data_IF_322143649404
#
_entry.id   IF_322143649404
#
_cell.length_a   1.000
_cell.length_b   1.000
_cell.length_c   1.000
_cell.angle_alpha   90.00
_cell.angle_beta   90.00
_cell.angle_gamma   90.00
#
_symmetry.space_group_name_H-M   'P 1'
#
loop_
_entity.id
_entity.type
_entity.pdbx_description
1 polymer ?
#
# COMPACT_ATOMS: atom_id res chain seq x y z
N UNK A 1 -47.79 31.46 28.50
CA UNK A 1 -47.99 30.65 26.81
C UNK A 1 -47.73 29.07 27.44
N UNK A 2 -48.41 28.98 25.65
CA UNK A 2 -48.96 27.39 25.60
C UNK A 2 -48.11 26.27 26.27
N UNK A 3 -48.72 25.87 27.24
CA UNK A 3 -48.34 24.42 27.21
C UNK A 3 -49.29 23.42 26.11
N UNK A 4 -48.20 22.40 25.69
CA UNK A 4 -48.77 21.35 24.68
C UNK A 4 -48.58 19.98 25.40
N UNK A 5 -49.35 19.40 25.76
CA UNK A 5 -49.50 17.99 26.76
C UNK A 5 -50.03 16.92 25.28
N UNK A 6 -49.14 15.73 25.20
CA UNK A 6 -50.25 14.75 24.98
C UNK A 6 -49.72 13.34 25.05
N UNK A 7 -50.86 12.52 25.76
CA UNK A 7 -50.57 10.66 26.71
C UNK A 7 -50.09 10.08 25.33
N UNK A 8 -49.40 9.49 25.84
CA UNK A 8 -49.97 7.54 25.62
C UNK A 8 -50.92 6.87 24.63
N UNK A 9 -50.52 5.76 23.60
CA UNK A 9 -51.08 5.33 23.63
C UNK A 9 -50.48 3.69 22.91
N UNK A 10 -50.35 2.82 23.68
CA UNK A 10 -49.62 1.11 23.40
C UNK A 10 -50.56 0.46 22.65
N UNK A 11 -49.72 -0.43 21.99
CA UNK A 11 -50.13 -1.99 21.59
C UNK A 11 -49.30 -2.81 21.93
N UNK A 12 -49.50 -3.94 22.57
CA UNK A 12 -49.14 -5.61 22.44
C UNK A 12 -49.69 -6.28 21.68
N UNK A 13 -49.55 -6.94 20.70
CA UNK A 13 -49.53 -8.15 20.04
C UNK A 13 -48.55 -9.01 19.90
N UNK A 14 -48.44 -10.39 20.54
CA UNK A 14 -49.08 -11.75 20.54
C UNK A 14 -47.99 -12.40 19.46
N UNK A 15 -47.04 -13.22 19.93
CA UNK A 15 -46.36 -14.81 20.00
C UNK A 15 -47.66 -15.50 18.82
N UNK A 16 -46.62 -15.66 17.51
CA UNK A 16 -46.76 -17.51 17.36
C UNK A 16 -45.51 -18.32 16.44
N UNK A 17 -45.99 -19.55 17.67
CA UNK A 17 -45.38 -20.94 17.78
C UNK A 17 -45.23 -21.36 16.90
N UNK A 18 -44.07 -21.97 15.85
CA UNK A 18 -44.21 -23.13 14.85
C UNK A 18 -43.08 -24.36 15.28
N UNK A 19 -44.15 -25.31 15.49
CA UNK A 19 -43.62 -26.53 15.97
C UNK A 19 -42.68 -27.00 14.48
N UNK A 20 -41.93 -28.10 14.85
CA UNK A 20 -41.12 -29.46 14.43
C UNK A 20 -41.36 -30.56 15.31
N UNK A 21 -41.95 -31.52 15.68
CA UNK A 21 -41.88 -33.03 15.75
C UNK A 21 -41.24 -33.53 15.51
N UNK A 22 -40.46 -34.60 15.81
CA UNK A 22 -40.22 -36.15 16.19
C UNK A 22 -40.21 -37.05 14.65
N UNK A 23 -39.09 -37.69 14.99
CA UNK A 23 -39.05 -39.10 14.24
C UNK A 23 -37.75 -39.43 14.21
N UNK A 24 -37.42 -40.03 15.07
CA UNK A 24 -36.88 -41.03 15.61
C UNK A 24 -36.05 -42.44 15.00
N UNK A 25 -34.74 -42.61 15.61
CA UNK A 25 -34.04 -43.68 16.21
C UNK A 25 -34.25 -44.76 15.01
N UNK A 26 -32.75 -45.33 14.78
CA UNK A 26 -32.18 -46.23 16.42
C UNK A 26 -30.61 -46.40 15.35
N UNK A 27 -29.58 -46.37 16.58
CA UNK A 27 -28.45 -47.55 16.28
C UNK A 27 -28.64 -48.97 16.50
N UNK A 28 -27.73 -49.60 15.49
CA UNK A 28 -27.57 -51.12 15.98
C UNK A 28 -26.04 -51.28 15.34
N UNK A 29 -25.25 -51.27 16.20
CA UNK A 29 -23.62 -52.90 16.04
C UNK A 29 -24.46 -53.79 15.92
N UNK A 30 -23.64 -54.44 15.08
CA UNK A 30 -23.00 -55.77 15.52
C UNK A 30 -22.41 -56.36 14.20
N UNK A 31 -21.71 -57.28 14.90
CA UNK A 31 -20.12 -57.65 14.01
C UNK A 31 -20.00 -59.33 12.98
N UNK A 32 -19.34 -59.75 12.58
CA UNK A 32 -19.13 -61.03 11.95
C UNK A 32 -19.10 -61.29 10.56
N UNK A 33 -17.83 -61.63 9.95
CA UNK A 33 -17.66 -62.27 8.94
C UNK A 33 -18.20 -63.66 8.36
N UNK A 34 -17.89 -64.33 7.46
CA UNK A 34 -16.89 -64.08 5.64
C UNK A 34 -17.42 -65.35 5.04
N UNK A 35 -17.50 -64.80 3.63
CA UNK A 35 -17.12 -65.89 2.54
C UNK A 35 -16.80 -65.45 1.19
N UNK A 36 -15.34 -66.34 0.81
CA UNK A 36 -15.07 -66.94 -0.32
C UNK A 36 -15.05 -65.95 -0.82
N UNK A 37 -13.85 -65.73 -1.87
CA UNK A 37 -13.30 -66.25 -3.41
C UNK A 37 -13.41 -66.71 -4.22
N UNK A 38 -13.73 -65.71 -5.52
CA UNK A 38 -13.16 -66.37 -6.82
C UNK A 38 -12.69 -64.95 -7.65
N UNK A 39 -11.20 -65.49 -8.01
CA UNK A 39 -10.48 -64.58 -8.89
C UNK A 39 -10.11 -65.48 -10.06
N UNK A 40 -9.51 -64.81 -11.31
CA UNK A 40 -9.46 -63.61 -12.22
C UNK A 40 -10.01 -63.80 -13.70
N UNK A 41 -9.85 -63.04 -14.88
CA UNK A 41 -8.65 -62.11 -15.50
C UNK A 41 -8.33 -60.63 -15.42
N UNK A 42 -7.38 -60.11 -16.71
CA UNK A 42 -6.83 -59.03 -16.19
C UNK A 42 -7.42 -58.00 -16.88
N UNK A 43 -7.83 -57.05 -16.23
CA UNK A 43 -8.06 -55.76 -17.07
C UNK A 43 -7.04 -54.66 -17.14
N UNK A 44 -6.31 -54.50 -18.63
CA UNK A 44 -5.52 -53.71 -18.89
C UNK A 44 -5.39 -52.21 -18.22
N UNK A 45 -4.45 -51.60 -17.59
CA UNK A 45 -4.32 -49.88 -17.19
C UNK A 45 -4.08 -49.36 -18.41
N UNK A 46 -5.65 -48.57 -18.39
CA UNK A 46 -5.65 -47.98 -19.71
C UNK A 46 -6.30 -46.44 -18.73
N UNK A 47 -5.11 -45.95 -17.77
CA UNK A 47 -5.31 -44.84 -17.85
C UNK A 47 -6.27 -43.76 -19.18
N UNK A 48 -7.22 -43.62 -19.29
CA UNK A 48 -7.70 -42.49 -20.09
C UNK A 48 -6.96 -41.43 -19.31
N UNK A 49 -6.11 -40.70 -19.35
CA UNK A 49 -5.44 -39.23 -19.31
C UNK A 49 -6.63 -38.41 -20.48
N UNK A 50 -7.83 -38.02 -19.36
CA UNK A 50 -8.33 -36.92 -20.19
C UNK A 50 -7.14 -36.01 -20.95
N UNK A 51 -7.06 -35.70 -22.15
CA UNK A 51 -6.24 -34.72 -22.04
C UNK A 51 -6.34 -33.08 -21.12
N UNK A 52 -5.59 -33.11 -20.49
CA UNK A 52 -5.13 -32.16 -19.75
C UNK A 52 -4.87 -30.74 -20.34
N UNK A 53 -5.92 -30.48 -21.13
CA UNK A 53 -5.54 -29.10 -21.36
C UNK A 53 -5.10 -28.07 -20.56
N UNK A 54 -3.72 -27.80 -21.25
CA UNK A 54 -3.35 -26.66 -20.16
C UNK A 54 -4.23 -25.33 -20.77
N UNK A 55 -5.12 -25.17 -19.81
CA UNK A 55 -6.04 -24.00 -19.69
C UNK A 55 -4.96 -22.97 -19.34
N UNK A 56 -4.58 -22.48 -20.42
CA UNK A 56 -3.81 -20.96 -20.28
C UNK A 56 -5.43 -20.17 -19.46
N UNK A 57 -5.44 -19.36 -18.47
CA UNK A 57 -6.33 -18.38 -18.12
C UNK A 57 -6.75 -17.88 -19.65
N UNK A 58 -7.79 -17.30 -19.40
CA UNK A 58 -8.21 -17.04 -20.38
C UNK A 58 -7.60 -15.24 -20.63
N UNK A 59 -7.11 -14.92 -21.75
CA UNK A 59 -6.25 -13.47 -21.64
C UNK A 59 -7.00 -12.16 -20.86
N UNK A 60 -6.95 -11.98 -19.77
CA UNK A 60 -7.79 -10.46 -19.32
C UNK A 60 -7.95 -9.68 -20.38
N UNK A 61 -8.60 -9.19 -21.02
CA UNK A 61 -8.99 -8.00 -22.15
C UNK A 61 -9.32 -6.73 -20.98
N UNK A 62 -8.88 -6.71 -20.08
CA UNK A 62 -8.58 -5.41 -19.47
C UNK A 62 -8.08 -3.98 -20.17
N UNK A 63 -8.96 -2.99 -20.43
CA UNK A 63 -8.18 -1.64 -20.66
C UNK A 63 -7.98 -1.13 -19.61
N UNK A 64 -6.94 0.29 -20.08
CA UNK A 64 -6.72 1.75 -18.96
C UNK A 64 -8.13 2.59 -19.47
N UNK A 65 -8.98 3.18 -18.74
CA UNK A 65 -10.37 4.07 -18.65
C UNK A 65 -11.22 3.11 -18.40
N UNK A 66 -11.31 1.85 -18.32
CA UNK A 66 -12.66 1.17 -18.62
C UNK A 66 -13.45 1.34 -17.18
N UNK A 67 -14.27 1.39 -17.00
CA UNK A 67 -14.95 1.13 -15.91
C UNK A 67 -14.95 -0.10 -14.64
N UNK A 68 -14.56 0.23 -13.25
CA UNK A 68 -14.28 -0.85 -12.68
C UNK A 68 -14.92 -2.01 -12.30
N UNK A 69 -16.33 -1.50 -12.29
CA UNK A 69 -17.17 -2.49 -12.47
C UNK A 69 -17.55 -3.66 -13.73
N UNK A 70 -17.05 -2.74 -14.75
CA UNK A 70 -17.39 -3.90 -15.81
C UNK A 70 -16.40 -4.85 -15.93
N UNK A 71 -14.84 -3.75 -15.58
CA UNK A 71 -13.73 -4.99 -15.38
C UNK A 71 -14.05 -6.02 -14.39
N UNK A 72 -14.51 -5.84 -12.93
CA UNK A 72 -14.99 -6.65 -12.04
C UNK A 72 -15.60 -8.08 -12.52
N UNK A 73 -16.99 -7.71 -13.59
CA UNK A 73 -17.73 -8.14 -13.86
C UNK A 73 -16.77 -9.03 -14.91
N UNK A 74 -16.06 -9.18 -16.19
CA UNK A 74 -14.84 -9.34 -16.94
C UNK A 74 -13.93 -10.45 -16.01
N UNK A 75 -13.62 -10.18 -14.74
CA UNK A 75 -12.70 -11.03 -13.72
C UNK A 75 -13.86 -12.61 -13.09
N UNK A 76 -14.72 -11.82 -12.84
CA UNK A 76 -15.25 -12.73 -12.30
C UNK A 76 -16.05 -14.04 -13.51
N UNK A 77 -16.44 -13.18 -14.52
CA UNK A 77 -16.73 -13.96 -15.32
C UNK A 77 -15.29 -15.11 -16.49
N UNK A 78 -14.62 -14.80 -16.01
CA UNK A 78 -13.26 -15.62 -15.98
C UNK A 78 -12.88 -16.32 -15.07
N UNK A 79 -13.61 -16.68 -13.73
CA UNK A 79 -13.28 -17.80 -13.06
C UNK A 79 -12.42 -16.61 -11.90
N UNK A 80 -11.85 -15.96 -11.90
CA UNK A 80 -11.32 -15.04 -10.79
C UNK A 80 -12.33 -15.02 -9.51
N UNK A 81 -11.82 -14.77 -8.78
CA UNK A 81 -12.60 -14.56 -7.16
C UNK A 81 -12.06 -13.74 -6.22
N UNK A 82 -12.73 -12.63 -5.62
CA UNK A 82 -12.33 -12.02 -4.67
C UNK A 82 -10.94 -12.44 -3.87
N UNK A 83 -10.08 -12.17 -3.84
CA UNK A 83 -9.04 -12.14 -2.85
C UNK A 83 -9.19 -12.05 -1.18
N UNK A 84 -9.97 -12.68 -0.29
CA UNK A 84 -10.43 -12.42 0.67
C UNK A 84 -9.27 -12.99 1.77
N UNK A 85 -8.17 -13.16 1.00
CA UNK A 85 -6.90 -14.18 1.90
C UNK A 85 -5.82 -12.95 2.40
N UNK A 86 -5.03 -13.24 3.11
CA UNK A 86 -3.59 -12.27 2.71
C UNK A 86 -4.24 -10.83 3.73
N UNK A 87 -3.96 -9.90 3.15
CA UNK A 87 -3.91 -8.52 4.60
C UNK A 87 -5.94 -8.20 3.98
N UNK A 88 -6.06 -7.92 5.25
CA UNK A 88 -7.33 -7.23 5.48
C UNK A 88 -7.80 -5.78 4.76
N UNK A 89 -9.04 -5.52 3.99
CA UNK A 89 -8.79 -4.18 3.76
C UNK A 89 -9.07 -3.22 5.22
N UNK A 90 -7.82 -1.99 4.59
CA UNK A 90 -8.36 -1.35 5.58
C UNK A 90 -9.23 -0.29 5.68
N UNK A 91 -10.18 -1.08 6.93
CA UNK A 91 -11.25 -0.32 6.82
C UNK A 91 -11.27 1.16 7.54
N UNK A 92 -9.94 1.61 7.61
CA UNK A 92 -9.88 2.97 8.81
C UNK A 92 -10.02 4.19 7.54
N UNK A 93 -9.29 3.58 6.19
CA UNK A 93 -10.06 4.42 5.50
C UNK A 93 -11.26 4.72 4.75
N UNK A 94 -11.66 5.91 4.81
CA UNK A 94 -12.94 6.61 4.23
C UNK A 94 -13.42 5.84 3.19
N UNK A 95 -12.12 5.39 1.45
CA UNK A 95 -12.56 5.18 0.90
C UNK A 95 -12.83 3.60 0.35
N UNK A 96 -11.58 3.18 1.44
CA UNK A 96 -12.15 1.60 1.29
C UNK A 96 -12.84 1.22 2.04
N UNK A 97 -13.45 1.61 3.29
CA UNK A 97 -14.98 1.24 4.30
C UNK A 97 -15.91 1.60 3.07
N UNK A 98 -15.77 2.51 2.51
CA UNK A 98 -17.22 2.63 1.36
C UNK A 98 -17.48 1.84 0.63
N UNK A 99 -16.43 1.43 -0.43
CA UNK A 99 -16.12 0.68 -1.12
C UNK A 99 -16.83 -1.11 -0.67
N UNK A 100 -16.01 -1.16 0.05
CA UNK A 100 -16.44 -2.71 1.33
C UNK A 100 -17.85 -2.59 1.36
N UNK A 101 -18.66 -1.40 1.85
CA UNK A 101 -19.96 -1.46 2.27
C UNK A 101 -20.77 -1.41 0.76
N UNK A 102 -20.43 -0.81 -0.24
CA UNK A 102 -20.75 -1.41 -1.55
C UNK A 102 -20.55 -2.87 -2.18
N UNK A 103 -20.02 -3.51 -1.63
CA UNK A 103 -20.10 -5.07 -1.62
C UNK A 103 -18.78 -5.40 -2.85
N UNK A 104 -17.73 -4.01 -2.57
CA UNK A 104 -16.28 -4.86 -3.26
C UNK A 104 -15.05 -5.08 -2.38
N UNK A 105 -15.39 -6.46 -2.11
CA UNK A 105 -15.09 -7.06 -0.67
C UNK A 105 -13.36 -7.30 -1.39
N UNK A 106 -12.76 -7.69 -2.28
CA UNK A 106 -11.74 -7.55 -2.94
C UNK A 106 -11.09 -6.10 -2.88
N UNK A 107 -11.28 -5.08 -2.34
CA UNK A 107 -10.63 -3.90 -2.34
C UNK A 107 -9.86 -4.12 -1.05
N UNK A 108 -8.53 -3.81 -1.14
CA UNK A 108 -7.63 -3.63 -0.17
C UNK A 108 -7.46 -2.45 0.68
N UNK A 109 -6.73 -1.51 -0.59
CA UNK A 109 -6.87 0.14 -0.13
C UNK A 109 -6.47 0.58 -0.68
N UNK A 110 -6.84 2.03 -0.46
CA UNK A 110 -6.71 3.53 -1.09
C UNK A 110 -5.59 4.51 -1.36
N UNK A 111 -5.08 5.12 -2.21
CA UNK A 111 -4.39 6.12 -2.04
C UNK A 111 -4.59 7.61 -1.31
N UNK A 112 -4.21 7.93 -0.98
CA UNK A 112 -4.28 9.45 -0.28
C UNK A 112 -3.70 10.67 -0.81
N UNK A 113 -3.32 10.02 -1.99
CA UNK A 113 -2.94 11.33 -2.90
C UNK A 113 -3.38 11.82 -3.87
N UNK A 114 -4.92 11.82 -3.43
CA UNK A 114 -5.90 12.73 -4.57
C UNK A 114 -6.03 12.77 -5.52
N UNK A 115 -5.22 11.45 -6.32
CA UNK A 115 -5.82 10.81 -7.48
C UNK A 115 -6.73 9.99 -6.73
N UNK A 116 -7.02 8.94 -5.78
CA UNK A 116 -7.34 8.22 -5.05
C UNK A 116 -7.65 6.75 -5.36
N UNK A 117 -6.60 6.11 -6.05
CA UNK A 117 -6.23 4.98 -6.37
C UNK A 117 -6.75 3.81 -5.58
N UNK A 118 -7.02 3.31 -5.73
CA UNK A 118 -7.94 1.43 -4.87
C UNK A 118 -6.92 0.61 -5.74
N UNK A 119 -7.07 -0.40 -4.82
CA UNK A 119 -5.97 -1.76 -5.34
C UNK A 119 -7.29 -2.95 -4.91
N UNK A 120 -7.87 -3.61 -5.37
CA UNK A 120 -8.66 -4.49 -5.59
C UNK A 120 -7.91 -5.47 -6.17
N UNK A 121 -8.30 -6.70 -5.29
CA UNK A 121 -7.60 -8.38 -5.42
C UNK A 121 -8.14 -9.63 -6.28
N UNK A 122 -7.65 -10.05 -7.07
CA UNK A 122 -8.78 -11.56 -7.46
C UNK A 122 -7.89 -12.71 -7.49
N UNK A 123 -8.35 -14.05 -7.23
CA UNK A 123 -7.63 -15.25 -7.21
C UNK A 123 -7.98 -15.99 -7.89
N UNK A 124 -7.56 -17.02 -8.52
CA UNK A 124 -7.80 -18.35 -9.72
C UNK A 124 -7.32 -19.20 -8.81
N UNK A 125 -8.25 -20.30 -9.54
CA UNK A 125 -8.04 -21.48 -9.07
C UNK A 125 -6.84 -22.13 -9.44
N UNK A 126 -6.08 -21.45 -10.13
CA UNK A 126 -4.28 -21.80 -10.02
C UNK A 126 -3.39 -21.26 -8.83
N UNK A 127 -4.05 -20.30 -8.16
CA UNK A 127 -3.12 -19.72 -7.35
C UNK A 127 -2.65 -18.47 -7.81
N UNK A 128 -2.68 -18.17 -8.64
CA UNK A 128 -2.68 -16.91 -9.28
C UNK A 128 -3.25 -15.57 -8.47
N UNK A 129 -2.10 -14.53 -8.85
CA UNK A 129 -2.69 -13.22 -7.99
C UNK A 129 -3.11 -12.20 -8.95
N UNK A 130 -4.44 -11.74 -9.44
CA UNK A 130 -4.94 -10.71 -10.01
C UNK A 130 -5.04 -9.51 -9.04
N UNK A 131 -4.02 -8.41 -9.82
CA UNK A 131 -4.44 -7.38 -8.67
C UNK A 131 -5.18 -6.12 -9.86
N UNK A 132 -5.86 -5.28 -9.58
CA UNK A 132 -5.94 -4.11 -10.65
C UNK A 132 -6.24 -2.97 -9.79
N UNK A 133 -6.00 -1.92 -10.18
CA UNK A 133 -5.65 0.02 -9.45
C UNK A 133 -6.68 0.08 -10.35
N UNK A 134 -7.44 1.31 -9.38
CA UNK A 134 -8.39 1.84 -10.25
C UNK A 134 -9.03 2.95 -9.67
N UNK A 135 -8.73 4.50 -10.71
CA UNK A 135 -8.68 5.61 -9.88
C UNK A 135 -10.35 6.10 -9.90
N UNK A 136 -10.42 7.12 -9.29
CA UNK A 136 -11.69 8.10 -9.69
C UNK A 136 -11.95 8.59 -10.62
N UNK A 137 -13.30 8.60 -11.52
CA UNK A 137 -13.59 8.87 -12.53
C UNK A 137 -13.84 10.11 -12.16
N UNK A 138 -14.89 10.57 -11.37
CA UNK A 138 -15.89 11.76 -10.91
C UNK A 138 -15.49 12.27 -9.26
N UNK A 139 -16.49 12.67 -8.81
CA UNK A 139 -16.38 12.79 -7.43
C UNK A 139 -16.93 11.57 -6.26
N UNK A 140 -17.84 10.18 -7.27
CA UNK A 140 -18.04 9.48 -6.31
C UNK A 140 -16.76 8.17 -6.68
N UNK A 141 -17.04 7.33 -5.23
CA UNK A 141 -16.00 6.47 -4.90
C UNK A 141 -16.07 5.40 -5.22
N UNK A 142 -17.73 5.10 -6.02
CA UNK A 142 -18.33 4.02 -6.70
C UNK A 142 -18.09 4.46 -8.09
N UNK A 143 -17.57 5.70 -9.10
CA UNK A 143 -17.14 5.79 -10.33
C UNK A 143 -15.64 5.68 -10.56
N UNK A 144 -15.30 4.57 -10.41
CA UNK A 144 -14.04 3.88 -10.45
C UNK A 144 -13.34 3.59 -11.51
N UNK A 145 -12.65 4.03 -12.19
CA UNK A 145 -11.97 3.56 -13.76
C UNK A 145 -10.47 2.94 -13.68
N UNK A 146 -9.97 1.88 -14.62
CA UNK A 146 -9.03 0.77 -14.34
C UNK A 146 -7.90 2.19 -15.00
N UNK A 147 -6.85 2.13 -13.82
CA UNK A 147 -5.78 2.31 -14.22
C UNK A 147 -4.53 1.52 -14.74
N UNK A 148 -4.73 0.38 -13.96
CA UNK A 148 -3.26 -0.42 -14.30
C UNK A 148 -3.59 -1.97 -13.58
N UNK A 149 -3.49 -3.16 -14.26
CA UNK A 149 -3.31 -4.41 -13.95
C UNK A 149 -2.47 -5.29 -14.10
N UNK A 150 -2.27 -6.05 -13.30
CA UNK A 150 -1.25 -7.43 -13.33
C UNK A 150 -1.50 -8.61 -12.90
N UNK A 151 -0.78 -9.57 -12.75
CA UNK A 151 -1.41 -11.08 -13.07
C UNK A 151 0.05 -11.54 -12.26
N UNK A 152 0.36 -12.02 -11.11
CA UNK A 152 1.09 -12.83 -10.27
C UNK A 152 1.28 -13.97 -10.19
N UNK A 153 1.77 -14.96 -10.85
CA UNK A 153 1.78 -15.98 -11.00
C UNK A 153 3.04 -16.83 -9.68
N UNK A 154 2.00 -17.71 -9.13
CA UNK A 154 1.98 -18.30 -7.89
C UNK A 154 3.72 -18.66 -7.99
N UNK A 155 4.90 -17.75 -7.15
CA UNK A 155 6.04 -17.69 -7.01
C UNK A 155 6.09 -18.20 -5.46
N UNK A 156 6.27 -19.48 -4.99
CA UNK A 156 6.71 -20.73 -3.94
C UNK A 156 7.57 -19.80 -3.04
N UNK A 157 6.96 -19.18 -2.01
CA UNK A 157 7.63 -17.96 -1.00
C UNK A 157 8.67 -19.03 -0.73
N UNK A 158 9.27 -20.25 -0.94
CA UNK A 158 10.36 -20.94 -0.53
C UNK A 158 11.26 -21.16 -2.05
N UNK A 159 12.15 -20.33 -2.39
CA UNK A 159 12.98 -20.65 -3.19
C UNK A 159 13.32 -19.30 -4.01
N UNK A 160 13.78 -18.31 -3.70
CA UNK A 160 14.63 -17.41 -4.93
C UNK A 160 15.99 -16.47 -3.44
N UNK A 161 16.47 -17.72 -2.87
CA UNK A 161 17.80 -17.53 -2.35
C UNK A 161 18.53 -18.60 -2.85
N UNK A 162 19.70 -17.82 -4.41
CA UNK A 162 20.46 -18.42 -4.93
C UNK A 162 20.49 -17.71 -6.59
N UNK A 163 20.86 -16.63 -6.99
CA UNK A 163 21.77 -16.44 -8.04
C UNK A 163 22.67 -15.74 -7.90
N UNK A 164 23.89 -16.13 -7.31
CA UNK A 164 25.06 -15.32 -6.99
C UNK A 164 25.32 -14.01 -7.79
N UNK A 165 25.56 -13.34 -6.98
CA UNK A 165 25.74 -11.99 -7.62
C UNK A 165 26.50 -11.33 -6.56
N UNK A 166 28.17 -11.47 -6.64
CA UNK A 166 29.16 -10.12 -6.05
C UNK A 166 28.35 -9.59 -5.11
N UNK A 167 28.12 -8.75 -4.12
CA UNK A 167 27.66 -7.39 -3.46
C UNK A 167 28.19 -6.08 -4.69
N UNK A 168 26.78 -6.04 -5.31
CA UNK A 168 27.35 -4.97 -6.13
C UNK A 168 27.50 -3.65 -5.23
N UNK A 169 28.12 -2.95 -5.42
CA UNK A 169 29.09 -1.53 -4.44
C UNK A 169 28.17 -0.58 -4.83
N UNK A 170 27.57 -0.57 -3.67
CA UNK A 170 26.19 0.84 -4.05
C UNK A 170 26.38 1.57 -4.71
N UNK A 171 25.53 2.67 -5.43
CA UNK A 171 25.87 3.94 -6.16
C UNK A 171 26.86 4.70 -5.33
N UNK A 172 25.83 5.01 -4.37
CA UNK A 172 26.18 6.18 -2.98
C UNK A 172 25.80 5.50 -1.65
N UNK A 173 26.27 5.93 -0.46
CA UNK A 173 26.11 6.02 0.73
C UNK A 173 25.07 7.30 1.05
N UNK A 174 24.00 7.35 1.88
CA UNK A 174 23.13 8.36 2.49
C UNK A 174 21.48 8.11 1.71
N UNK A 175 21.79 9.47 1.78
CA UNK A 175 19.57 9.47 1.33
C UNK A 175 19.88 10.56 -0.45
N UNK A 176 19.16 10.20 -1.37
CA UNK A 176 19.25 10.86 -2.51
C UNK A 176 17.62 10.58 -2.64
N UNK A 177 17.19 11.94 -3.49
CA UNK A 177 16.06 12.09 -4.08
C UNK A 177 15.70 12.28 -5.37
N UNK A 178 14.76 11.59 -5.96
CA UNK A 178 14.54 11.58 -7.39
C UNK A 178 12.90 11.64 -7.43
N UNK A 179 12.46 12.19 -8.95
CA UNK A 179 11.30 12.48 -9.19
C UNK A 179 11.12 12.11 -10.90
N UNK A 180 10.24 10.82 -11.34
CA UNK A 180 10.43 10.90 -12.94
C UNK A 180 9.11 12.05 -13.22
N UNK A 181 8.40 12.00 -12.64
CA UNK A 181 6.60 13.11 -13.12
C UNK A 181 6.98 14.43 -13.09
N UNK A 182 7.87 14.97 -12.48
CA UNK A 182 8.44 16.86 -12.65
C UNK A 182 7.20 17.08 -11.07
N UNK A 183 7.54 18.41 -11.03
CA UNK A 183 6.24 18.35 -9.75
C UNK A 183 7.25 18.53 -8.30
N UNK A 184 6.39 19.60 -7.41
CA UNK A 184 6.53 19.88 -6.23
C UNK A 184 6.11 18.62 -5.34
N UNK A 185 5.34 17.79 -5.42
CA UNK A 185 4.19 16.79 -4.57
C UNK A 185 4.40 15.51 -4.73
N UNK A 186 5.31 15.15 -5.66
CA UNK A 186 5.28 13.49 -6.23
C UNK A 186 7.00 13.05 -6.14
N UNK A 187 8.03 13.33 -4.75
CA UNK A 187 8.95 13.12 -4.66
C UNK A 187 9.23 11.50 -4.04
N UNK A 188 10.38 10.40 -4.41
CA UNK A 188 10.74 9.72 -4.21
C UNK A 188 12.15 9.55 -3.33
N UNK A 189 12.17 8.89 -2.56
CA UNK A 189 13.90 9.09 -1.77
C UNK A 189 13.98 7.62 -1.84
N UNK A 190 15.63 7.47 -1.70
CA UNK A 190 16.52 6.17 -1.45
C UNK A 190 17.15 6.45 -0.21
N UNK A 191 18.02 5.93 0.58
CA UNK A 191 18.73 5.40 1.57
C UNK A 191 19.54 4.67 1.48
N UNK A 192 20.66 4.77 1.62
CA UNK A 192 21.77 3.38 1.47
C UNK A 192 22.36 3.60 2.77
N UNK A 193 22.92 2.28 3.98
CA UNK A 193 23.52 2.53 4.56
C UNK A 193 24.86 1.92 4.42
N UNK A 194 26.11 1.88 4.85
CA UNK A 194 27.53 1.48 4.61
C UNK A 194 27.28 0.16 4.98
N UNK A 195 26.69 -0.46 5.33
CA UNK A 195 25.72 -2.13 5.31
C UNK A 195 25.55 -2.58 4.48
N UNK A 196 25.36 -1.73 3.11
CA UNK A 196 24.09 -2.14 1.86
C UNK A 196 22.64 -1.88 2.63
N UNK A 197 22.14 -1.85 3.94
CA UNK A 197 20.85 -1.49 3.99
C UNK A 197 20.19 -0.59 3.19
N UNK A 198 19.04 -0.60 2.54
CA UNK A 198 18.69 0.53 1.24
C UNK A 198 17.02 0.45 1.79
N UNK A 199 16.76 1.17 1.81
CA UNK A 199 15.10 1.48 2.02
C UNK A 199 14.76 2.69 0.57
N UNK A 200 13.71 2.42 -0.14
CA UNK A 200 13.33 3.51 -0.65
C UNK A 200 11.25 3.74 -0.42
N UNK A 201 11.39 5.46 -0.62
CA UNK A 201 10.42 6.31 -0.29
C UNK A 201 9.32 7.08 -0.88
N UNK A 202 8.30 6.61 -1.19
CA UNK A 202 7.47 7.68 -1.72
C UNK A 202 6.79 8.70 -1.11
N UNK A 203 7.40 9.85 -1.23
CA UNK A 203 7.34 11.32 -0.72
C UNK A 203 5.84 11.71 -0.41
N UNK A 204 4.91 11.60 0.44
CA UNK A 204 3.94 12.70 -0.10
C UNK A 204 3.59 13.47 1.19
N UNK A 205 2.38 14.21 0.29
CA UNK A 205 2.42 15.52 1.44
C UNK A 205 2.30 15.46 3.08
N UNK A 206 1.27 14.21 3.04
CA UNK A 206 0.70 14.22 4.73
C UNK A 206 1.76 12.76 4.94
N UNK A 207 2.51 11.89 4.28
CA UNK A 207 2.65 10.61 4.92
C UNK A 207 3.72 10.29 3.78
N UNK A 208 4.45 9.48 3.84
CA UNK A 208 5.56 8.76 3.36
C UNK A 208 5.59 7.18 3.82
N UNK A 209 5.69 6.53 2.01
CA UNK A 209 5.09 5.25 2.12
C UNK A 209 6.83 4.40 1.71
N UNK A 210 6.82 2.98 2.94
CA UNK A 210 7.75 2.36 2.04
C UNK A 210 7.66 1.80 1.06
N UNK A 211 8.61 2.07 -0.26
CA UNK A 211 8.24 1.03 -1.52
C UNK A 211 9.22 -0.18 -1.63
N UNK A 212 9.97 -0.10 -0.44
CA UNK A 212 11.12 -1.01 -0.29
C UNK A 212 11.70 -0.85 1.24
N UNK A 213 12.28 -2.30 1.19
CA UNK A 213 13.30 -2.54 3.12
C UNK A 213 13.85 -3.72 2.50
N UNK A 214 15.09 -3.79 2.41
CA UNK A 214 16.27 -4.64 2.18
C UNK A 214 17.67 -4.45 1.90
N UNK A 215 18.63 -5.70 1.23
CA UNK A 215 19.97 -5.08 1.00
C UNK A 215 19.42 -4.86 -0.44
N UNK A 216 21.09 -3.56 -0.61
CA UNK A 216 21.12 -2.87 -2.14
C UNK A 216 21.10 -4.12 -3.07
N UNK A 217 19.81 -3.76 -4.13
CA UNK A 217 20.39 -4.82 -5.62
C UNK A 217 19.99 -3.43 -6.62
N UNK A 218 20.52 -4.27 -7.70
CA UNK A 218 20.32 -3.48 -8.74
C UNK A 218 20.05 -4.17 -10.18
N UNK A 219 19.10 -3.96 -10.55
CA UNK A 219 17.79 -3.23 -10.45
C UNK A 219 17.05 -3.91 -8.66
N UNK A 220 16.81 -3.03 -7.78
CA UNK A 220 16.00 -2.78 -7.11
C UNK A 220 14.19 -3.09 -7.91
N UNK A 221 13.84 -4.04 -6.71
CA UNK A 221 12.39 -4.53 -7.12
C UNK A 221 11.54 -4.34 -6.29
N UNK A 222 10.66 -3.00 -6.61
CA UNK A 222 9.86 -2.20 -5.30
C UNK A 222 8.57 -3.45 -4.85
N UNK A 223 8.48 -3.43 -3.13
CA UNK A 223 7.33 -4.28 -2.15
C UNK A 223 6.29 -3.64 -2.20
N UNK A 224 5.95 -2.46 -2.44
CA UNK A 224 4.77 -1.67 -2.80
C UNK A 224 3.81 -2.31 -3.72
N UNK A 225 4.21 -4.25 -4.28
CA UNK A 225 3.12 -4.58 -5.12
C UNK A 225 3.02 -3.77 -6.57
N UNK A 226 3.24 -2.81 -6.76
CA UNK A 226 3.47 -2.33 -8.20
C UNK A 226 3.77 -3.18 -9.42
N UNK A 227 4.50 -4.07 -9.03
CA UNK A 227 5.44 -4.42 -9.89
C UNK A 227 6.96 -3.83 -10.49
N UNK A 228 6.77 -2.45 -10.45
CA UNK A 228 7.78 -2.09 -10.82
C UNK A 228 9.15 -2.16 -10.15
N UNK A 229 10.00 -1.48 -10.92
CA UNK A 229 11.91 -1.68 -10.49
C UNK A 229 12.50 -0.21 -10.68
N UNK A 230 13.66 -0.26 -9.77
CA UNK A 230 14.48 0.86 -10.26
C UNK A 230 15.54 0.66 -10.72
N UNK A 231 16.11 1.05 -11.69
CA UNK A 231 17.39 0.80 -12.38
C UNK A 231 18.29 1.76 -12.13
N UNK A 232 19.44 1.33 -11.36
CA UNK A 232 20.56 2.55 -11.38
C UNK A 232 21.55 2.45 -12.21
N UNK A 233 21.67 3.68 -12.98
CA UNK A 233 23.09 3.48 -14.00
C UNK A 233 23.29 5.00 -14.41
N UNK A 234 24.98 4.73 -14.42
CA UNK A 234 25.32 6.09 -14.91
C UNK A 234 24.99 7.37 -14.32
N UNK A 235 24.82 7.20 -13.12
CA UNK A 235 24.87 8.38 -12.15
C UNK A 235 22.81 8.63 -12.04
N UNK A 236 21.89 7.62 -13.09
CA UNK A 236 20.95 8.29 -13.10
C UNK A 236 19.64 7.03 -12.16
N UNK A 237 18.78 7.02 -11.69
CA UNK A 237 17.54 5.91 -11.63
C UNK A 237 16.84 6.07 -12.79
N UNK A 238 16.30 5.31 -13.10
CA UNK A 238 14.94 4.64 -14.35
C UNK A 238 14.28 3.96 -13.14
N UNK A 239 12.79 4.02 -13.51
CA UNK A 239 11.60 3.03 -13.62
C UNK A 239 11.97 2.32 -14.71
N UNK A 240 11.26 1.15 -14.25
CA UNK A 240 11.58 -0.03 -14.56
C UNK A 240 10.09 -0.78 -15.11
N UNK A 241 9.31 -1.24 -15.81
CA UNK A 241 7.54 -1.68 -15.49
C UNK A 241 7.96 -3.87 -15.66
N UNK A 242 7.07 -3.70 -15.05
CA UNK A 242 7.01 -5.23 -14.62
C UNK A 242 7.61 -6.45 -15.45
N UNK A 243 7.41 -6.02 -16.92
CA UNK A 243 8.59 -6.92 -17.58
C UNK A 243 9.85 -6.43 -17.82
N UNK A 244 10.58 -5.71 -16.79
CA UNK A 244 11.85 -5.18 -16.78
C UNK A 244 12.93 -4.52 -17.86
N UNK A 245 11.96 -4.00 -18.57
CA UNK A 245 11.94 -2.58 -19.41
C UNK A 245 11.86 -1.16 -18.84
N UNK A 246 12.98 0.11 -19.24
CA UNK A 246 12.49 0.53 -18.98
C UNK A 246 11.07 1.40 -19.63
N UNK A 247 10.37 1.65 -18.08
CA UNK A 247 9.25 2.58 -18.06
C UNK A 247 9.56 3.75 -19.32
N UNK A 248 8.03 4.06 -20.24
CA UNK A 248 8.21 5.22 -21.12
C UNK A 248 6.90 5.76 -20.33
N UNK A 249 6.84 7.45 -20.93
CA UNK A 249 5.29 8.33 -20.72
C UNK A 249 5.80 9.25 -19.37
N UNK A 250 6.64 8.99 -18.81
CA UNK A 250 6.63 9.78 -17.30
C UNK A 250 6.94 11.30 -17.35
N UNK A 251 7.26 12.14 -18.40
CA UNK A 251 7.04 13.30 -19.00
C UNK A 251 6.77 13.74 -20.75
N UNK A 252 5.21 13.03 -20.64
CA UNK A 252 4.99 12.71 -22.37
C UNK A 252 5.33 11.57 -23.23
N UNK A 253 4.60 11.65 -23.89
CA UNK A 253 4.75 10.15 -24.77
C UNK A 253 5.91 9.98 -25.12
N UNK A 254 6.13 8.50 -25.47
CA UNK A 254 7.39 7.65 -25.72
C UNK A 254 8.72 8.32 -24.90
N UNK A 255 8.70 9.34 -23.68
CA UNK A 255 9.89 9.49 -23.46
C UNK A 255 10.32 8.86 -21.90
N UNK A 256 11.32 8.10 -21.93
CA UNK A 256 12.51 7.48 -21.36
C UNK A 256 11.62 7.98 -19.57
N UNK A 257 11.23 7.17 -18.69
CA UNK A 257 11.11 7.53 -17.46
C UNK A 257 12.34 7.48 -16.86
N UNK A 258 13.62 8.38 -16.47
CA UNK A 258 14.60 8.92 -15.73
C UNK A 258 14.52 9.31 -15.24
N UNK A 259 15.39 9.86 -13.75
CA UNK A 259 15.46 11.03 -13.24
C UNK A 259 17.04 11.19 -12.44
N UNK A 260 17.99 12.19 -12.23
CA UNK A 260 18.87 12.57 -11.89
C UNK A 260 18.57 12.41 -10.06
N UNK A 261 19.65 11.20 -9.82
CA UNK A 261 19.68 11.30 -8.44
C UNK A 261 20.11 12.63 -7.63
N UNK A 262 19.31 13.76 -7.18
CA UNK A 262 19.69 14.80 -6.52
C UNK A 262 20.01 14.68 -4.71
N UNK A 263 21.47 14.78 -4.26
CA UNK A 263 21.52 15.00 -2.88
C UNK A 263 20.26 15.14 -2.25
N UNK A 264 20.23 14.57 -1.20
CA UNK A 264 19.20 15.43 -0.59
C UNK A 264 19.99 16.26 0.28
N UNK A 265 20.19 17.61 0.04
CA UNK A 265 21.23 18.59 -0.21
C UNK A 265 20.12 19.77 0.49
N UNK A 266 19.03 18.64 1.85
CA UNK A 266 18.55 19.55 2.66
C UNK A 266 19.98 20.31 2.73
N UNK A 267 19.80 22.11 3.02
CA UNK A 267 21.12 22.92 3.58
C UNK A 267 21.02 22.03 4.92
N UNK A 268 22.01 21.73 5.47
CA UNK A 268 21.96 21.31 6.75
C UNK A 268 21.26 21.85 7.73
N UNK A 269 20.57 20.78 8.53
CA UNK A 269 19.24 21.61 9.26
C UNK A 269 20.49 22.30 10.48
N UNK A 270 19.89 23.71 11.02
CA UNK A 270 20.69 24.65 11.40
C UNK A 270 20.75 24.09 12.57
N UNK A 271 21.85 24.09 13.99
CA UNK A 271 21.93 23.71 15.00
C UNK A 271 21.46 25.16 15.36
N UNK A 272 20.24 24.54 16.59
CA UNK A 272 19.62 25.70 17.29
C UNK A 272 18.48 25.10 18.34
N UNK A 273 17.87 26.49 18.58
CA UNK A 273 16.46 26.22 18.75
C UNK A 273 15.47 26.46 18.28
N UNK A 274 14.54 25.73 18.03
CA UNK A 274 13.44 26.09 16.96
C UNK A 274 12.05 26.06 18.20
N UNK A 275 10.92 26.53 17.69
CA UNK A 275 9.71 27.06 18.59
C UNK A 275 8.61 26.98 17.56
N UNK A 276 7.77 26.50 18.21
CA UNK A 276 6.08 26.50 17.76
C UNK A 276 5.58 27.78 17.70
N UNK A 277 6.30 28.65 18.94
CA UNK A 277 5.52 30.00 18.88
C UNK A 277 4.46 29.80 19.66
N UNK A 278 3.74 30.51 20.95
CA UNK A 278 2.98 30.90 21.50
C UNK A 278 2.55 29.73 22.95
N UNK A 279 4.00 28.73 22.90
CA UNK A 279 3.99 28.03 23.73
C UNK A 279 4.97 27.79 24.42
N UNK A 280 5.70 27.20 25.55
CA UNK A 280 6.36 26.80 26.47
C UNK A 280 7.31 25.44 25.51
N UNK A 281 6.94 24.86 24.48
CA UNK A 281 7.60 23.97 23.71
C UNK A 281 8.38 24.24 22.30
N UNK A 282 9.40 23.49 22.47
CA UNK A 282 11.18 23.56 21.57
C UNK A 282 10.99 22.25 21.25
N UNK A 283 12.01 22.88 20.34
CA UNK A 283 13.28 21.85 19.44
C UNK A 283 14.33 21.94 19.39
N UNK A 284 15.19 21.67 20.34
CA UNK A 284 16.89 21.88 20.20
C UNK A 284 17.43 20.81 19.08
N UNK A 285 17.92 21.10 18.12
CA UNK A 285 18.94 20.98 17.14
C UNK A 285 20.64 20.39 17.56
N UNK A 286 21.47 19.54 17.29
CA UNK A 286 22.56 19.87 17.75
C UNK A 286 23.51 18.52 17.20
N UNK A 287 24.31 18.97 16.36
CA UNK A 287 25.38 18.38 15.15
C UNK A 287 23.69 16.94 15.11
N UNK A 288 23.87 15.90 14.53
CA UNK A 288 23.06 14.91 13.72
C UNK A 288 21.79 14.27 14.61
N UNK A 289 21.68 15.20 15.80
CA UNK A 289 20.70 14.64 16.65
C UNK A 289 19.71 15.79 17.59
N UNK A 290 18.55 15.88 17.64
CA UNK A 290 17.47 17.10 17.96
C UNK A 290 16.55 16.03 19.49
N UNK A 291 15.91 16.87 20.05
CA UNK A 291 15.22 16.46 21.56
C UNK A 291 14.54 17.66 21.62
N UNK A 292 12.78 17.33 21.89
CA UNK A 292 11.85 18.41 22.19
C UNK A 292 12.65 18.86 23.26
N UNK A 293 12.34 20.11 24.17
CA UNK A 293 11.68 20.35 25.35
C UNK A 293 10.23 21.24 25.55
N UNK A 294 10.36 21.20 26.66
CA UNK A 294 8.91 21.91 27.52
C UNK A 294 8.93 22.21 28.95
N UNK A 295 8.48 22.78 29.34
CA UNK A 295 7.93 22.78 30.91
C UNK A 295 8.61 22.04 31.71
N UNK A 296 8.32 20.76 31.40
CA UNK A 296 8.60 19.16 32.26
C UNK A 296 9.96 19.27 31.80
N UNK A 297 10.47 19.51 31.26
CA UNK A 297 12.01 19.51 30.77
C UNK A 297 12.22 19.33 29.71
N UNK A 298 13.71 18.40 29.18
CA UNK A 298 14.44 17.64 28.24
C UNK A 298 13.82 16.69 28.10
N UNK A 299 13.18 16.19 26.81
CA UNK A 299 13.37 15.16 25.94
C UNK A 299 14.42 14.26 25.81
N UNK A 300 14.24 12.70 25.05
CA UNK A 300 15.40 11.81 25.09
C UNK A 300 15.53 12.95 23.08
N UNK A 301 17.15 12.22 22.98
CA UNK A 301 18.12 12.90 21.73
C UNK A 301 17.33 11.73 20.64
N UNK A 302 16.79 12.14 19.57
CA UNK A 302 16.38 11.76 18.56
C UNK A 302 17.41 11.88 17.36
N UNK A 303 17.96 11.17 16.26
CA UNK A 303 18.41 11.33 15.05
C UNK A 303 17.83 12.36 14.09
N UNK A 304 18.26 13.44 13.37
CA UNK A 304 18.00 14.39 12.80
C UNK A 304 17.31 13.90 11.62
N UNK A 305 17.28 12.73 11.17
CA UNK A 305 17.05 11.90 10.08
C UNK A 305 15.40 12.19 9.76
N UNK A 306 14.67 12.05 11.06
CA UNK A 306 13.22 12.42 11.42
C UNK A 306 12.94 13.67 11.12
N UNK A 307 13.71 14.25 11.18
CA UNK A 307 13.05 15.94 10.83
C UNK A 307 12.91 16.31 8.97
N UNK A 308 12.06 16.56 8.78
CA UNK A 308 11.90 17.48 7.19
C UNK A 308 12.65 18.84 7.20
N UNK A 309 13.65 19.08 6.75
CA UNK A 309 13.95 20.31 6.62
C UNK A 309 12.94 21.14 5.14
N UNK A 310 12.44 22.24 5.36
CA UNK A 310 11.59 22.77 4.80
C UNK A 310 12.37 23.81 3.75
N UNK A 311 12.87 24.66 4.60
CA UNK A 311 13.85 26.33 4.53
C UNK A 311 14.50 26.43 4.96
N UNK A 312 15.60 27.38 5.27
CA UNK A 312 16.31 28.20 6.19
C UNK A 312 15.39 28.12 7.46
N UNK A 313 15.89 27.60 9.00
CA UNK A 313 15.27 28.18 9.63
C UNK A 313 13.44 27.45 10.23
N UNK A 314 13.14 26.68 9.28
CA UNK A 314 11.93 26.08 8.81
C UNK A 314 12.12 24.34 8.39
N UNK A 315 11.66 24.04 9.70
CA UNK A 315 11.71 22.16 9.69
C UNK A 315 10.55 21.77 10.44
N UNK A 316 9.77 20.53 9.58
CA UNK A 316 8.95 19.65 9.78
C UNK A 316 9.09 18.03 10.61
N UNK A 317 8.42 17.94 11.90
CA UNK A 317 8.83 17.09 12.28
C UNK A 317 7.99 15.44 12.29
N UNK A 318 6.68 16.00 10.91
CA UNK A 318 5.70 15.30 11.05
C UNK A 318 4.13 15.73 11.74
N UNK A 319 4.46 16.35 12.08
CA UNK A 319 3.55 17.01 12.95
C UNK A 319 3.24 18.21 13.15
N UNK A 320 4.46 19.53 13.45
CA UNK A 320 4.39 20.88 13.41
C UNK A 320 5.52 21.16 13.00
N UNK A 321 5.34 22.28 12.50
CA UNK A 321 5.92 23.03 11.81
C UNK A 321 7.25 24.20 13.14
N UNK A 322 8.31 23.70 12.90
CA UNK A 322 9.31 24.34 14.23
C UNK A 322 10.32 25.42 13.01
N UNK A 323 10.29 26.23 13.51
CA UNK A 323 11.36 28.00 13.61
C UNK A 323 11.76 28.16 14.45
N UNK A 324 13.22 28.72 13.63
CA UNK A 324 14.15 29.48 14.50
C UNK A 324 13.42 31.14 14.51
N UNK A 325 12.92 31.81 15.63
CA UNK A 325 12.47 33.01 15.19
C UNK A 325 13.57 34.14 15.38
N UNK A 326 13.34 35.02 14.96
CA UNK A 326 13.58 36.32 14.32
C UNK A 326 13.99 36.71 15.93
N UNK A 327 15.02 37.13 16.43
CA UNK A 327 15.09 37.96 17.74
C UNK A 327 14.23 38.79 18.11
N UNK A 328 13.71 38.71 19.07
CA UNK A 328 12.75 39.26 19.86
C UNK A 328 11.35 39.69 19.22
N UNK A 329 10.79 38.60 18.86
CA UNK A 329 9.61 38.89 17.71
C UNK A 329 8.32 37.56 18.34
N UNK A 330 7.58 38.21 18.94
CA UNK A 330 6.23 37.20 19.48
C UNK A 330 6.02 37.06 17.67
N UNK A 331 5.10 35.66 17.98
CA UNK A 331 4.79 34.70 16.78
C UNK A 331 4.60 33.51 16.89
N UNK A 332 4.17 32.55 15.58
CA UNK A 332 3.79 31.25 15.38
C UNK A 332 4.81 30.94 14.29
N UNK A 333 5.21 29.45 14.30
CA UNK A 333 5.55 28.76 13.57
C UNK A 333 4.47 28.53 12.76
N UNK A 334 4.74 28.07 11.01
CA UNK A 334 3.63 28.02 9.92
C UNK A 334 4.52 27.52 9.06
N UNK A 335 3.61 26.71 8.02
CA UNK A 335 4.33 25.66 6.60
C UNK A 335 5.20 27.29 5.79
N UNK A 336 4.63 28.52 5.71
CA UNK A 336 5.41 29.21 5.47
C UNK A 336 6.52 29.91 6.24
N UNK A 337 6.89 29.71 7.55
CA UNK A 337 7.78 29.76 8.31
C UNK A 337 7.29 30.80 9.25
N UNK A 338 7.76 31.56 9.93
CA UNK A 338 7.62 32.77 11.36
C UNK A 338 6.57 33.42 10.84
N UNK A 339 5.62 33.47 11.67
CA UNK A 339 4.50 34.22 11.48
C UNK A 339 4.13 35.55 12.76
N UNK A 340 4.78 36.68 12.87
CA UNK A 340 4.27 37.44 13.77
C UNK A 340 2.93 37.57 14.35
N UNK A 341 2.59 37.49 15.63
CA UNK A 341 1.94 38.28 16.29
C UNK A 341 1.29 39.71 16.51
N UNK A 342 0.69 41.10 15.82
CA UNK A 342 0.89 41.76 16.31
C UNK A 342 0.15 42.64 16.81
#
# INVERSE_FOLDING_TARGET
MKLCGYTIAGTLVTILVGAIANGCTSFATSNVQPSKSLNPPPTTTHQAQLPRTKNSVPKLNLQAGMPYQKAREQVLQQGWQPNLQGDAPNLQDTSVKELYDFGYTEVKDCSGTGVGACRFEFTNQAGELLWISATIADRSNTERVVWHWSIEKNINVHQQTSQSSRPEKPPFIGTRLFNFLGGSGTGQSIAIAPDGTTIVKLQGTFESSIQYHGKFSNPIILQDGSGLGLLFKDGKVYSLAANGQIAKGCKGDETVCESSLIANTSAPIKPGFYVLGGTDQGLEVKGEQYRYYDEAGNQEWRPISELNYIQENLIFDGQNYWCIPPRSEAGVCTENGWMPVK
#
